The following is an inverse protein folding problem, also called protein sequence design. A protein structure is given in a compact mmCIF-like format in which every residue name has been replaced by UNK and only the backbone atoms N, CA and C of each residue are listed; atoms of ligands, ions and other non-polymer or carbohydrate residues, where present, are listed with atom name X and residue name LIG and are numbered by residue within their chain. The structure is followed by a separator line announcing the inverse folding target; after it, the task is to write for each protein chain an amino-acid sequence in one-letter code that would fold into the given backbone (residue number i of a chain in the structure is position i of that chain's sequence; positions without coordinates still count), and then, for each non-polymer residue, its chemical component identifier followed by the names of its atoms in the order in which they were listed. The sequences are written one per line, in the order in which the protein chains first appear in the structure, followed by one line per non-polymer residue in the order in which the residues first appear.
data_IF_257155139980
#
_entry.id   IF_257155139980
#
_cell.length_a   1.000
_cell.length_b   1.000
_cell.length_c   1.000
_cell.angle_alpha   90.00
_cell.angle_beta   90.00
_cell.angle_gamma   90.00
#
_symmetry.space_group_name_H-M   'P 1'
#
loop_
_entity.id
_entity.type
_entity.pdbx_description
1 polymer ?
#
# COMPACT_ATOMS: atom_id res chain seq x y z
N UNK A 1 -10.04 7.90 17.43
CA UNK A 1 -9.81 8.16 15.92
C UNK A 1 -9.86 7.83 14.82
N UNK A 2 -10.99 8.19 13.98
CA UNK A 2 -10.74 7.45 12.32
C UNK A 2 -9.64 7.15 11.83
N UNK A 3 -9.39 6.16 11.03
CA UNK A 3 -8.54 5.99 9.98
C UNK A 3 -8.26 7.35 9.18
N UNK A 4 -7.16 7.40 8.62
CA UNK A 4 -6.92 8.75 6.93
C UNK A 4 -6.72 7.93 6.31
N UNK A 5 -7.80 7.44 5.30
CA UNK A 5 -8.02 6.67 3.83
C UNK A 5 -6.53 7.55 2.66
N UNK A 6 -6.71 7.09 1.59
CA UNK A 6 -5.68 7.52 1.02
C UNK A 6 -7.11 7.70 -0.06
N UNK A 7 -6.97 8.65 -0.91
CA UNK A 7 -7.75 9.02 -1.99
C UNK A 7 -7.32 8.81 -3.29
N UNK A 8 -8.37 8.58 -4.32
CA UNK A 8 -7.89 8.42 -5.65
C UNK A 8 -6.65 9.47 -6.13
N UNK A 9 -6.96 10.66 -5.55
CA UNK A 9 -6.54 12.07 -6.42
C UNK A 9 -4.98 11.48 -5.94
N UNK A 10 -4.83 11.42 -4.76
CA UNK A 10 -3.37 11.24 -3.71
C UNK A 10 -2.34 10.16 -4.35
N UNK A 11 -2.97 9.04 -4.48
CA UNK A 11 -2.44 7.59 -5.39
C UNK A 11 -2.04 7.70 -7.19
N UNK A 12 -3.14 8.36 -7.57
CA UNK A 12 -2.47 8.73 -9.12
C UNK A 12 -1.73 9.54 -9.04
N UNK A 13 -1.38 10.95 -7.89
CA UNK A 13 -0.29 11.67 -7.80
C UNK A 13 1.21 10.75 -7.49
N UNK A 14 0.81 9.63 -6.79
CA UNK A 14 2.07 8.71 -6.05
C UNK A 14 2.60 8.39 -7.28
N UNK A 15 1.84 7.74 -8.20
CA UNK A 15 2.16 7.15 -9.52
C UNK A 15 2.96 7.89 -10.75
N UNK A 16 2.18 9.24 -10.41
CA UNK A 16 2.81 10.06 -11.73
C UNK A 16 4.05 10.50 -10.77
N UNK A 17 4.23 10.84 -9.93
CA UNK A 17 5.94 10.94 -9.45
C UNK A 17 6.47 10.32 -9.51
N UNK A 18 6.48 9.34 -8.97
CA UNK A 18 7.27 7.76 -9.58
C UNK A 18 8.04 7.40 -10.60
N UNK A 19 7.28 7.83 -11.51
CA UNK A 19 7.35 7.54 -13.25
C UNK A 19 7.87 8.34 -13.68
N UNK A 20 7.79 10.00 -13.10
CA UNK A 20 8.91 10.89 -13.12
C UNK A 20 10.30 11.06 -12.82
N UNK A 21 10.47 10.67 -11.27
CA UNK A 21 11.49 10.01 -10.87
C UNK A 21 12.28 9.01 -10.83
N UNK A 22 11.40 7.72 -11.35
CA UNK A 22 12.66 6.72 -11.88
C UNK A 22 12.42 6.20 -12.66
N UNK A 23 10.75 6.76 -13.64
CA UNK A 23 11.19 6.04 -14.81
C UNK A 23 10.09 4.95 -14.74
N UNK A 24 9.80 4.68 -16.30
CA UNK A 24 8.50 3.41 -17.09
C UNK A 24 7.26 4.47 -17.60
N UNK A 25 6.67 4.07 -18.12
CA UNK A 25 5.81 4.36 -18.88
C UNK A 25 4.35 4.85 -18.10
N UNK A 26 3.84 5.97 -18.32
CA UNK A 26 3.11 6.50 -17.38
C UNK A 26 1.64 6.15 -17.79
N UNK A 27 0.29 6.40 -17.32
CA UNK A 27 -0.66 6.23 -17.65
C UNK A 27 -1.20 5.67 -16.56
N UNK A 28 -2.51 5.07 -17.09
CA UNK A 28 -3.61 4.38 -16.12
C UNK A 28 -4.53 3.37 -16.95
N UNK A 29 -3.89 1.81 -16.58
CA UNK A 29 -4.72 0.81 -17.46
C UNK A 29 -6.01 0.48 -17.59
N UNK A 30 -6.75 0.64 -15.72
CA UNK A 30 -7.86 0.30 -15.54
C UNK A 30 -8.35 1.19 -14.17
N UNK A 31 -8.96 2.69 -14.51
CA UNK A 31 -9.54 2.98 -13.45
C UNK A 31 -10.07 2.77 -12.73
N UNK A 32 -11.01 1.57 -12.62
CA UNK A 32 -12.34 0.78 -12.10
C UNK A 32 -10.87 0.19 -10.96
N UNK A 33 -10.28 -0.50 -11.45
CA UNK A 33 -9.43 -1.63 -10.60
C UNK A 33 -8.40 -0.41 -9.36
N UNK A 34 -8.53 0.41 -10.11
CA UNK A 34 -7.81 1.49 -8.88
C UNK A 34 -8.42 1.48 -7.63
N UNK A 35 -9.55 2.25 -8.30
CA UNK A 35 -10.80 2.40 -7.38
C UNK A 35 -11.23 1.68 -6.11
N UNK A 36 -11.19 0.20 -7.15
CA UNK A 36 -11.56 -0.80 -6.40
C UNK A 36 -10.66 -1.38 -5.52
N UNK A 37 -9.06 -1.39 -5.49
CA UNK A 37 -8.50 -1.37 -4.56
C UNK A 37 -7.90 -0.36 -3.51
N UNK A 38 -8.85 0.88 -3.66
CA UNK A 38 -8.77 1.84 -2.57
C UNK A 38 -9.85 2.22 -1.88
N UNK A 39 -11.07 0.79 -2.17
CA UNK A 39 -12.21 0.66 -1.61
C UNK A 39 -12.39 -0.10 -0.21
N UNK A 40 -11.01 -1.30 -0.73
CA UNK A 40 -11.02 -2.38 0.03
C UNK A 40 -10.53 -2.05 1.71
N UNK A 41 -9.27 -1.45 2.14
CA UNK A 41 -8.63 -0.83 3.04
C UNK A 41 -9.91 -0.30 4.40
N UNK A 42 -10.92 0.10 3.34
CA UNK A 42 -12.24 1.20 4.00
C UNK A 42 -13.06 0.18 4.25
N UNK A 43 -13.00 -0.67 3.76
CA UNK A 43 -14.49 -1.39 3.78
C UNK A 43 -14.63 -2.08 5.40
N UNK A 44 -16.23 -2.14 5.09
CA UNK A 44 -16.41 -2.85 6.76
C UNK A 44 -17.73 -3.22 6.78
N UNK A 45 -18.64 -3.78 8.25
CA UNK A 45 -20.09 -3.67 8.20
C UNK A 45 -20.11 -3.30 9.55
N UNK A 46 -21.36 -2.57 9.91
CA UNK A 46 -21.58 -2.42 11.19
C UNK A 46 -20.69 -1.97 12.13
N UNK A 47 -20.06 -1.02 11.50
CA UNK A 47 -19.20 0.40 12.30
C UNK A 47 -18.02 -0.51 12.75
N UNK A 48 -17.67 -1.26 11.96
CA UNK A 48 -16.29 -2.30 12.06
C UNK A 48 -15.69 -2.69 11.01
N UNK A 49 -14.31 -2.29 10.47
CA UNK A 49 -13.58 -2.65 9.27
C UNK A 49 -13.32 -3.75 9.38
N UNK A 50 -13.44 -4.58 7.90
CA UNK A 50 -13.19 -5.70 7.94
C UNK A 50 -11.45 -5.60 7.95
N UNK A 51 -10.54 -4.96 7.73
CA UNK A 51 -8.92 -5.16 8.16
C UNK A 51 -8.67 -4.14 9.31
N UNK A 52 -7.73 -4.47 10.30
CA UNK A 52 -7.46 -4.05 11.32
C UNK A 52 -6.10 -2.70 11.04
N UNK A 53 -6.27 -1.64 12.06
CA UNK A 53 -6.07 -0.90 11.93
C UNK A 53 -4.56 -0.93 12.73
N UNK A 54 -3.04 -0.15 12.16
CA UNK A 54 -2.97 0.17 11.04
C UNK A 54 -2.21 -0.61 9.99
N UNK A 55 -2.30 -2.41 10.30
CA UNK A 55 -0.87 -2.66 9.38
C UNK A 55 -2.09 -3.50 8.08
N UNK A 56 -2.98 -4.53 9.00
CA UNK A 56 -3.52 -4.94 8.02
C UNK A 56 -4.31 -4.11 6.93
N UNK A 57 -4.68 -2.54 7.49
CA UNK A 57 -5.35 -1.76 6.34
C UNK A 57 -4.25 -1.43 5.09
N UNK A 58 -2.68 -1.06 5.76
CA UNK A 58 -1.78 -1.11 5.16
C UNK A 58 -1.53 -1.83 3.91
N UNK A 59 -1.39 -2.95 4.51
CA UNK A 59 -1.45 -4.42 3.56
C UNK A 59 -2.43 -4.63 2.42
N UNK A 60 -3.27 -4.22 3.10
CA UNK A 60 -4.78 -4.15 2.15
C UNK A 60 -4.44 -3.06 0.67
N UNK A 61 -4.06 -2.36 1.21
CA UNK A 61 -3.01 -1.16 -0.06
C UNK A 61 -2.28 -1.63 -1.00
N UNK A 62 -1.49 -2.14 -0.18
CA UNK A 62 -0.12 -2.70 -1.27
C UNK A 62 -0.35 -4.29 -1.74
N UNK A 63 -1.54 -4.74 -1.25
CA UNK A 63 -1.70 -6.17 -1.70
C UNK A 63 -2.90 -5.72 -3.39
N UNK A 64 -3.72 -5.23 -3.08
CA UNK A 64 -4.64 -4.97 -3.85
C UNK A 64 -4.20 -4.19 -4.72
N UNK A 65 -3.38 -2.79 -4.71
CA UNK A 65 -2.68 -2.18 -5.62
C UNK A 65 -1.88 -2.98 -6.87
N UNK A 66 -1.26 -3.68 -6.28
CA UNK A 66 -0.20 -4.62 -7.00
C UNK A 66 -0.79 -5.84 -7.48
N UNK A 67 -2.22 -6.50 -7.62
CA UNK A 67 -2.91 -7.28 -7.91
C UNK A 67 -3.55 -6.79 -8.71
N UNK A 68 -4.51 -5.64 -8.71
CA UNK A 68 -4.57 -5.43 -9.67
C UNK A 68 -4.42 -4.81 -10.89
N UNK A 69 -3.09 -4.58 -10.83
CA UNK A 69 -2.23 -3.72 -12.22
C UNK A 69 -2.84 -2.78 -12.73
N UNK A 70 -3.39 -1.21 -11.98
CA UNK A 70 -4.53 -0.45 -12.86
C UNK A 70 -3.62 0.57 -13.12
N UNK A 71 -2.33 0.32 -13.47
CA UNK A 71 -1.21 1.34 -14.18
C UNK A 71 -0.62 0.19 -14.68
N UNK A 72 -0.82 1.15 -16.22
CA UNK A 72 0.52 0.65 -17.48
C UNK A 72 1.82 0.23 -17.18
N UNK A 73 2.43 1.26 -15.83
CA UNK A 73 3.93 0.32 -15.13
C UNK A 73 4.24 1.14 -13.84
N UNK A 74 5.06 0.38 -13.16
CA UNK A 74 4.63 0.95 -11.67
C UNK A 74 4.33 0.43 -10.70
N UNK A 75 3.35 -0.40 -10.74
CA UNK A 75 2.27 -0.70 -9.62
C UNK A 75 2.88 -1.35 -8.61
N UNK A 76 4.11 -1.99 -8.35
CA UNK A 76 4.69 -2.44 -7.12
C UNK A 76 5.44 -1.06 -6.54
N UNK A 77 5.69 -0.53 -7.48
CA UNK A 77 6.48 0.76 -6.36
C UNK A 77 5.03 1.71 -6.06
N UNK A 78 4.02 1.92 -6.80
CA UNK A 78 3.16 2.78 -6.39
C UNK A 78 2.23 2.16 -5.52
N UNK A 79 1.90 0.38 -5.02
CA UNK A 79 1.54 -0.31 -4.09
C UNK A 79 1.76 0.10 -2.72
N UNK A 80 3.23 0.11 -2.85
CA UNK A 80 4.43 0.07 -1.66
C UNK A 80 4.26 1.47 -0.88
N UNK A 81 4.16 2.57 -2.06
CA UNK A 81 4.24 3.81 -1.61
C UNK A 81 2.66 3.74 -0.68
N UNK A 82 2.00 3.34 -1.32
CA UNK A 82 0.15 4.07 -0.60
C UNK A 82 0.60 3.56 0.90
N UNK A 83 0.91 1.99 0.73
CA UNK A 83 1.13 1.25 2.04
C UNK A 83 1.98 2.12 3.38
N UNK A 84 3.31 2.58 2.67
CA UNK A 84 4.28 3.43 3.71
C UNK A 84 3.46 4.41 3.82
N UNK A 85 2.83 5.29 2.93
CA UNK A 85 2.22 6.83 3.41
C UNK A 85 0.85 6.78 3.78
N UNK A 86 0.40 5.48 4.05
CA UNK A 86 -1.19 4.72 4.94
C UNK A 86 -0.51 4.96 6.84
N UNK A 87 0.59 4.44 6.62
CA UNK A 87 1.22 4.03 7.81
C UNK A 87 1.74 5.46 8.78
N UNK A 88 2.45 6.74 7.75
CA UNK A 88 3.01 7.39 7.91
C UNK A 88 1.90 8.39 8.18
N UNK A 89 0.63 8.60 7.53
CA UNK A 89 -0.29 9.70 8.02
C UNK A 89 -1.19 9.15 8.90
N UNK A 90 -0.88 8.41 9.63
CA UNK A 90 -1.78 7.47 10.84
C UNK A 90 -1.17 7.34 11.63
N UNK A 91 0.48 7.97 11.64
CA UNK A 91 0.74 7.62 13.12
C UNK A 91 2.16 6.37 13.42
N UNK A 92 2.34 5.56 12.27
CA UNK A 92 3.32 4.63 12.20
C UNK A 92 4.46 4.58 11.59
N UNK A 93 5.29 6.04 10.85
CA UNK A 93 5.99 6.21 10.19
C UNK A 93 7.18 4.90 9.88
N UNK A 94 7.38 4.27 8.80
CA UNK A 94 8.40 3.45 9.25
C UNK A 94 9.46 3.65 8.96
N UNK A 95 10.80 3.87 9.60
CA UNK A 95 12.12 4.02 9.67
C UNK A 95 13.02 3.78 9.08
N UNK A 96 12.51 2.69 8.55
CA UNK A 96 13.84 1.41 8.21
C UNK A 96 13.24 0.41 7.62
N UNK A 97 14.20 -0.33 6.63
CA UNK A 97 14.39 -1.84 6.59
C UNK A 97 13.84 -1.75 4.99
N UNK A 98 14.19 -0.81 4.11
CA UNK A 98 13.87 -0.86 2.68
C UNK A 98 14.28 -1.64 1.93
N UNK A 99 15.02 -2.93 1.79
CA UNK A 99 15.21 -3.97 1.17
C UNK A 99 14.25 -5.24 1.83
N UNK A 100 13.77 -5.30 3.06
CA UNK A 100 12.55 -5.92 2.99
C UNK A 100 11.54 -5.39 3.27
N UNK A 101 11.43 -4.11 2.91
CA UNK A 101 10.40 -3.33 2.32
C UNK A 101 9.66 -4.13 0.52
N UNK A 102 11.24 -3.88 0.16
CA UNK A 102 10.76 -4.18 -1.03
C UNK A 102 10.64 -5.83 -1.58
N UNK A 103 11.14 -6.36 -0.65
CA UNK A 103 10.94 -8.04 -0.18
C UNK A 103 9.22 -8.23 -0.25
N UNK A 104 9.17 -7.33 0.06
CA UNK A 104 7.54 -7.63 0.43
C UNK A 104 6.87 -7.16 -0.14
N UNK A 105 6.65 -6.52 -1.20
CA UNK A 105 5.86 -5.92 -2.22
C UNK A 105 6.30 -6.60 -3.73
N UNK A 106 7.32 -7.12 -3.83
CA UNK A 106 7.83 -8.25 -4.99
C UNK A 106 7.04 -9.58 -4.56
N UNK A 107 7.35 -9.85 -3.39
CA UNK A 107 6.39 -11.31 -2.87
C UNK A 107 5.00 -11.49 -3.29
N UNK A 108 4.06 -10.08 -2.49
CA UNK A 108 2.82 -9.57 -2.98
C UNK A 108 2.37 -9.74 -4.20
N UNK A 109 3.36 -8.51 -4.99
CA UNK A 109 2.90 -8.99 -6.67
C UNK A 109 2.74 -10.32 -7.27
N UNK A 110 4.07 -10.85 -6.66
CA UNK A 110 4.30 -12.49 -7.45
C UNK A 110 3.29 -13.17 -7.06
N UNK A 111 2.44 -13.05 -5.73
CA UNK A 111 1.47 -14.31 -5.54
C UNK A 111 2.16 -15.24 -4.41
N UNK A 112 3.76 -14.76 -3.99
CA UNK A 112 3.93 -15.67 -2.99
C UNK A 112 3.84 -15.06 -1.63
N UNK A 113 3.44 -13.94 -1.15
CA UNK A 113 3.09 -14.16 -0.05
C UNK A 113 1.73 -13.30 0.01
N UNK A 114 0.52 -13.47 0.85
CA UNK A 114 -0.47 -12.99 0.76
C UNK A 114 -0.93 -11.78 2.03
N UNK A 115 -1.86 -11.11 2.06
CA UNK A 115 -2.14 -10.08 2.77
C UNK A 115 -2.13 -10.24 3.45
N UNK A 116 -2.71 -11.12 4.46
CA UNK A 116 -2.13 -11.29 6.24
C UNK A 116 -0.71 -11.23 6.61
N UNK A 117 0.12 -12.17 5.26
CA UNK A 117 1.55 -12.33 5.80
C UNK A 117 2.22 -10.92 5.42
N UNK A 118 2.10 -9.93 4.55
CA UNK A 118 2.04 -8.96 4.53
C UNK A 118 1.45 -7.94 5.50
N UNK A 119 0.89 -7.55 6.43
CA UNK A 119 0.66 -7.14 7.55
C UNK A 119 1.49 -7.48 8.60
N UNK A 120 1.94 -8.94 8.67
CA UNK A 120 2.83 -9.46 9.85
C UNK A 120 4.05 -8.96 9.80
N UNK A 121 4.59 -8.79 8.53
CA UNK A 121 5.88 -8.41 8.64
C UNK A 121 6.04 -6.79 8.12
N UNK A 122 5.02 -6.27 8.20
CA UNK A 122 5.00 -4.75 8.17
C UNK A 122 5.09 -4.25 9.36
N UNK A 123 4.00 -4.72 10.24
CA UNK A 123 4.41 -4.57 11.35
C UNK A 123 5.54 -5.13 12.14
N UNK A 124 6.30 -6.44 11.78
CA UNK A 124 7.64 -6.38 12.38
C UNK A 124 8.78 -5.48 12.05
N UNK A 125 8.56 -4.86 11.01
CA UNK A 125 9.52 -3.80 10.45
C UNK A 125 9.26 -2.61 10.92
N UNK A 126 8.13 -2.24 11.07
CA UNK A 126 8.12 -0.91 12.20
C UNK A 126 8.55 -1.07 13.56
N UNK A 127 8.06 -2.07 14.46
CA UNK A 127 8.43 -2.56 15.22
C UNK A 127 10.11 -2.60 15.20
N UNK A 128 10.46 -2.49 14.63
CA UNK A 128 12.21 -3.13 14.94
C UNK A 128 12.91 -1.90 14.30
N UNK A 129 12.72 -0.45 13.51
CA UNK A 129 12.46 0.41 13.50
C UNK A 129 12.30 1.25 14.07
N UNK A 130 11.06 1.46 14.80
CA UNK A 130 10.48 2.69 15.31
C UNK A 130 11.53 3.18 16.07
N UNK A 131 11.49 4.64 16.57
CA UNK A 131 11.99 5.35 17.61
C UNK A 131 11.62 5.28 19.07
N UNK A 132 12.86 5.22 19.48
CA UNK A 132 12.69 5.09 20.84
C UNK A 132 12.02 5.63 21.73
#
# INVERSE_FOLDING_TARGET
MSPKFLTLTEVLEFHEDLIRDFGGSPGVRDLGLAEAALAVPQSGASDKFFHAFPFEMAAAYLYHLAQNHPFIDGNKRTAFAAALTFLEINGYPVLGGEDELESVARKVASGKLDKSGAATILERIYNKHKAA
#
